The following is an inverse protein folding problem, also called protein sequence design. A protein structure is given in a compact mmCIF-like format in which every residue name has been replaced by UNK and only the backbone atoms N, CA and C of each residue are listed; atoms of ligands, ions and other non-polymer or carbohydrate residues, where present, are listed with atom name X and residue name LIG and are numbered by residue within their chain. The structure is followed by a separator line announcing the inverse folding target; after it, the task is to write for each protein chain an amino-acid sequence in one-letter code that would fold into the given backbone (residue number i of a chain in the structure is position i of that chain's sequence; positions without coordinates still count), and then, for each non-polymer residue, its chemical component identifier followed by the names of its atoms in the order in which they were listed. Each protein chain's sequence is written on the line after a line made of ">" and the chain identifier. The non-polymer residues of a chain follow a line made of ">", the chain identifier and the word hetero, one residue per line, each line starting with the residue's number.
data_IF_736783413926
#
_entry.id   IF_736783413926
#
_cell.length_a   1.000
_cell.length_b   1.000
_cell.length_c   1.000
_cell.angle_alpha   90.00
_cell.angle_beta   90.00
_cell.angle_gamma   90.00
#
_symmetry.space_group_name_H-M   'P 1'
#
loop_
_entity.id
_entity.type
_entity.pdbx_description
1 polymer ?
#
# COMPACT_ATOMS: atom_id res chain seq x y z
N UNK A 1 -2.48 2.05 19.12
CA UNK A 1 -2.13 1.31 18.60
C UNK A 1 -0.62 1.28 18.54
N UNK A 2 -0.11 0.01 18.22
CA UNK A 2 1.15 -1.11 18.06
C UNK A 2 1.37 -0.88 16.94
N UNK A 3 2.67 0.17 16.19
CA UNK A 3 2.74 0.39 14.68
C UNK A 3 3.59 -0.25 14.31
N UNK A 4 4.11 -1.26 15.28
CA UNK A 4 4.56 -2.99 14.76
C UNK A 4 3.90 -3.62 14.05
N UNK A 5 2.22 -3.30 14.83
CA UNK A 5 1.39 -4.94 14.08
C UNK A 5 1.04 -4.66 12.91
N UNK A 6 1.53 -5.57 12.10
CA UNK A 6 -0.20 -4.78 10.77
C UNK A 6 -0.80 -5.49 10.40
N UNK A 7 -1.80 -6.03 11.39
CA UNK A 7 -2.83 -5.96 11.32
C UNK A 7 -3.79 -4.28 12.20
N UNK A 8 -3.13 -3.92 12.82
CA UNK A 8 -3.42 -2.58 13.06
C UNK A 8 -2.75 -1.32 12.77
N UNK A 9 -1.87 -1.64 11.81
CA UNK A 9 -1.45 -0.65 10.65
C UNK A 9 -2.53 -0.88 9.41
N UNK A 10 -2.92 -2.43 8.87
CA UNK A 10 -3.73 -2.28 8.01
C UNK A 10 -5.45 -1.98 8.31
N UNK A 11 -5.54 -2.01 9.44
CA UNK A 11 -6.93 -1.55 10.13
C UNK A 11 -6.99 -0.27 9.70
N UNK A 12 -6.21 0.92 10.17
CA UNK A 12 -5.89 2.17 10.40
C UNK A 12 -6.01 2.29 8.72
N UNK A 13 -4.90 2.07 7.43
CA UNK A 13 -5.16 2.24 6.08
C UNK A 13 -6.15 2.45 5.79
N UNK A 14 -6.94 0.61 5.65
CA UNK A 14 -7.57 0.48 4.43
C UNK A 14 -8.84 0.45 5.54
N UNK A 15 -8.73 -0.12 6.65
CA UNK A 15 -10.58 -0.37 7.49
C UNK A 15 -10.62 0.67 8.09
N UNK A 16 -10.28 2.20 8.18
CA UNK A 16 -10.25 3.19 9.06
C UNK A 16 -10.42 4.48 7.61
N UNK A 17 -9.00 4.74 7.46
CA UNK A 17 -8.88 5.81 6.68
C UNK A 17 -8.99 5.91 5.43
N UNK A 18 -8.86 4.42 4.56
CA UNK A 18 -8.98 4.72 2.86
C UNK A 18 -10.82 4.23 3.22
N UNK A 19 -11.54 3.36 3.96
CA UNK A 19 -12.72 3.13 4.43
C UNK A 19 -13.63 4.75 4.35
N UNK A 20 -13.45 5.89 4.15
CA UNK A 20 -14.63 6.59 3.83
C UNK A 20 -15.25 7.33 2.58
N UNK A 21 -16.37 7.94 3.41
CA UNK A 21 -16.96 9.06 1.49
C UNK A 21 -15.82 9.74 0.78
N UNK A 22 -15.27 9.76 1.20
CA UNK A 22 -14.05 10.95 0.64
C UNK A 22 -13.34 10.41 -0.62
N UNK A 23 -13.79 10.28 -1.88
CA UNK A 23 -13.19 9.92 -2.88
C UNK A 23 -11.85 9.69 -3.37
N UNK A 24 -10.80 11.16 -2.84
CA UNK A 24 -9.39 11.34 -2.87
C UNK A 24 -8.69 11.03 -1.97
N UNK A 25 -9.05 10.12 -0.95
CA UNK A 25 -8.29 9.89 0.23
C UNK A 25 -7.13 9.00 -0.10
N UNK A 26 -6.94 7.95 -0.91
CA UNK A 26 -5.85 7.34 -1.52
C UNK A 26 -5.59 7.78 -2.30
N UNK A 27 -5.54 8.82 -2.89
CA UNK A 27 -4.61 10.11 -3.53
C UNK A 27 -3.88 10.75 -3.24
N UNK A 28 -4.62 11.45 -1.75
CA UNK A 28 -3.87 12.45 -0.44
C UNK A 28 -2.98 11.75 0.30
N UNK A 29 -3.03 10.21 0.56
CA UNK A 29 -2.46 9.48 0.92
C UNK A 29 -1.11 9.17 0.40
N UNK A 30 -1.19 9.12 -1.33
CA UNK A 30 0.13 8.48 -1.70
C UNK A 30 1.23 9.51 -1.60
N UNK A 31 0.23 10.84 -1.91
CA UNK A 31 0.88 12.28 -2.17
C UNK A 31 2.30 12.58 -0.58
N UNK A 32 1.26 12.24 0.40
CA UNK A 32 1.87 12.46 1.97
C UNK A 32 3.68 11.27 2.02
N UNK A 33 2.69 10.48 1.21
CA UNK A 33 3.81 8.85 1.10
C UNK A 33 4.82 9.41 0.23
N UNK A 34 4.92 10.52 -1.03
CA UNK A 34 5.76 10.99 -1.42
C UNK A 34 6.41 12.07 -1.42
N UNK A 35 6.09 12.93 0.23
CA UNK A 35 6.77 13.48 0.91
C UNK A 35 8.29 12.65 1.79
N UNK A 36 7.98 11.51 1.97
CA UNK A 36 8.93 11.01 2.58
C UNK A 36 10.23 10.57 2.18
N UNK A 37 11.14 10.17 2.78
CA UNK A 37 12.56 9.83 3.08
C UNK A 37 12.63 8.36 1.83
N UNK A 38 13.31 8.36 0.40
CA UNK A 38 13.92 7.51 -0.50
C UNK A 38 13.48 6.07 0.15
N UNK A 39 13.89 5.77 1.64
CA UNK A 39 13.73 4.01 2.43
C UNK A 39 12.85 3.98 2.34
N UNK A 40 11.31 4.89 2.84
CA UNK A 40 10.72 4.45 3.23
C UNK A 40 9.52 4.55 1.61
N UNK A 41 9.73 5.89 0.64
CA UNK A 41 9.20 5.62 -0.80
C UNK A 41 9.46 3.86 -1.20
N UNK A 42 10.58 3.55 -1.23
CA UNK A 42 10.93 2.14 -1.09
C UNK A 42 10.21 1.14 -1.05
N UNK A 43 9.85 0.95 0.66
CA UNK A 43 9.62 -0.07 1.25
C UNK A 43 8.14 0.31 0.80
N UNK A 44 7.42 1.37 0.31
CA UNK A 44 5.98 1.80 -0.50
C UNK A 44 5.87 0.78 -1.26
N UNK A 45 6.85 1.56 -1.76
CA UNK A 45 6.52 0.83 -3.44
C UNK A 45 6.73 -0.77 -3.66
N UNK A 46 7.89 -1.45 -2.44
CA UNK A 46 7.31 -2.98 -2.63
C UNK A 46 6.54 -3.31 -1.57
N UNK A 47 5.55 -2.79 -0.75
CA UNK A 47 4.63 -3.20 -0.13
C UNK A 47 3.82 -3.21 -1.18
N UNK A 48 2.92 -2.02 -2.09
CA UNK A 48 1.93 -2.25 -2.98
C UNK A 48 2.39 -3.68 -3.83
N UNK A 49 3.41 -3.31 -4.36
CA UNK A 49 4.08 -4.64 -5.39
C UNK A 49 3.61 -5.85 -4.72
N UNK A 50 4.39 -6.48 -3.43
CA UNK A 50 3.60 -7.61 -3.12
C UNK A 50 2.38 -7.68 -2.61
N UNK A 51 1.73 -6.68 -2.62
CA UNK A 51 -0.05 -7.14 -3.02
C UNK A 51 -0.67 -7.05 -4.02
N UNK A 52 -0.10 -6.57 -4.77
CA UNK A 52 -0.38 -6.84 -6.32
C UNK A 52 0.19 -8.28 -6.95
N UNK A 53 1.22 -8.68 -6.39
CA UNK A 53 1.42 -10.18 -6.52
C UNK A 53 0.49 -11.14 -5.75
N UNK A 54 -0.31 -10.57 -4.89
CA UNK A 54 -1.03 -11.78 -3.78
C UNK A 54 -2.32 -11.64 -4.90
N UNK A 55 -2.44 -10.53 -5.11
CA UNK A 55 -4.21 -10.62 -6.20
C UNK A 55 -3.68 -11.14 -7.59
N UNK A 56 -2.51 -11.33 -8.28
CA UNK A 56 -2.63 -11.78 -9.54
C UNK A 56 -2.73 -13.38 -8.82
N UNK A 57 -2.61 -13.82 -7.80
CA UNK A 57 -2.84 -15.47 -7.58
C UNK A 57 -3.95 -15.51 -7.19
N UNK A 58 -5.22 -14.96 -7.03
CA UNK A 58 -6.06 -14.82 -6.46
C UNK A 58 -7.05 -15.65 -7.29
N UNK A 59 -7.57 -16.62 -6.78
CA UNK A 59 -8.81 -17.71 -7.41
C UNK A 59 -9.86 -16.98 -7.02
N UNK A 60 -10.32 -16.78 -6.19
CA UNK A 60 -11.54 -16.43 -5.32
C UNK A 60 -11.49 -14.58 -4.72
N UNK A 61 -12.62 -13.95 -5.89
CA UNK A 61 -12.87 -12.71 -5.81
C UNK A 61 -14.57 -12.03 -6.59
N UNK A 62 -14.46 -11.39 -6.02
CA UNK A 62 -16.25 -11.12 -6.33
C UNK A 62 -16.11 -9.79 -7.67
N UNK A 63 -17.13 -9.25 -8.23
CA UNK A 63 -17.71 -8.27 -8.52
C UNK A 63 -16.70 -6.39 -7.71
N UNK A 64 -16.65 -6.74 -6.57
CA UNK A 64 -16.04 -5.46 -6.03
C UNK A 64 -14.51 -5.25 -6.06
N UNK A 65 -14.08 -6.41 -6.13
CA UNK A 65 -12.86 -6.21 -6.07
C UNK A 65 -11.72 -7.25 -7.64
N UNK A 66 -12.93 -7.61 -8.86
CA UNK A 66 -12.31 -7.97 -9.90
C UNK A 66 -11.50 -7.29 -10.72
N UNK A 67 -12.14 -5.47 -10.89
CA UNK A 67 -10.61 -4.56 -11.82
C UNK A 67 -9.59 -4.72 -11.18
N UNK A 68 -9.31 -4.70 -10.07
CA UNK A 68 -7.70 -5.20 -9.01
C UNK A 68 -7.31 -6.61 -9.34
N UNK A 69 -8.05 -7.36 -9.48
CA UNK A 69 -7.20 -8.50 -9.64
C UNK A 69 -6.76 -8.60 -11.13
N UNK A 70 -7.75 -8.32 -12.18
CA UNK A 70 -7.68 -8.18 -13.51
C UNK A 70 -6.28 -7.21 -13.72
N UNK A 71 -6.15 -6.44 -12.99
CA UNK A 71 -4.74 -5.53 -13.27
C UNK A 71 -4.05 -5.92 -12.91
N UNK A 72 -3.62 -6.63 -11.40
CA UNK A 72 -2.81 -7.17 -10.93
C UNK A 72 -2.08 -8.57 -11.63
N UNK A 73 -3.11 -9.30 -12.52
CA UNK A 73 -2.45 -10.37 -13.76
C UNK A 73 -1.88 -9.71 -14.64
N UNK A 74 -2.73 -8.49 -15.19
CA UNK A 74 -1.86 -7.55 -16.54
C UNK A 74 -0.31 -7.32 -15.86
N UNK A 75 0.11 -6.67 -14.70
CA UNK A 75 1.37 -6.27 -14.32
C UNK A 75 2.12 -7.74 -14.03
N UNK A 76 1.39 -8.63 -13.69
CA UNK A 76 2.32 -9.65 -13.76
C UNK A 76 2.62 -11.24 -14.34
N UNK A 77 1.67 -10.48 -15.46
CA UNK A 77 2.14 -11.49 -16.93
C UNK A 77 3.39 -10.82 -17.35
N UNK A 78 4.39 -9.69 -16.87
CA UNK A 78 5.71 -9.36 -17.01
C UNK A 78 6.25 -9.70 -16.08
N UNK A 79 7.62 -9.97 -15.83
CA UNK A 79 8.64 -10.08 -14.72
C UNK A 79 8.45 -8.95 -14.03
N UNK A 80 7.96 -8.65 -12.93
CA UNK A 80 8.14 -7.68 -11.85
C UNK A 80 9.12 -7.98 -10.85
N UNK A 81 9.87 -6.71 -10.38
CA UNK A 81 11.35 -7.12 -9.85
C UNK A 81 10.92 -6.09 -8.96
N UNK A 82 10.36 -6.58 -7.42
CA UNK A 82 10.27 -5.45 -6.55
C UNK A 82 11.52 -4.66 -5.80
N UNK A 83 11.20 -3.67 -5.57
CA UNK A 83 12.81 -2.44 -5.16
C UNK A 83 13.27 -3.67 -3.79
N UNK A 84 14.75 -3.79 -3.61
CA UNK A 84 15.12 -4.08 -2.14
C UNK A 84 14.67 -3.50 -1.18
N UNK A 85 13.95 -4.02 -0.21
CA UNK A 85 13.93 -3.38 1.27
C UNK A 85 15.29 -3.82 1.81
N UNK A 86 15.84 -2.90 2.31
CA UNK A 86 17.00 -2.88 3.17
C UNK A 86 16.28 -2.54 4.97
N UNK A 87 16.98 -3.53 5.51
CA UNK A 87 16.41 -3.44 7.13
C UNK A 87 16.82 -1.73 7.65
N UNK A 88 15.78 -0.97 7.01
CA UNK A 88 15.80 0.06 7.83
C UNK A 88 16.29 0.28 9.25
N UNK A 89 17.25 1.38 9.93
CA UNK A 89 17.51 1.39 11.19
C UNK A 89 16.32 1.23 12.20
N UNK A 90 16.44 0.48 13.48
CA UNK A 90 15.65 0.65 13.84
C UNK A 90 15.14 1.59 14.60
N UNK A 91 14.08 1.85 14.58
CA UNK A 91 13.31 3.01 14.99
C UNK A 91 13.16 2.75 16.54
N UNK A 92 13.81 4.10 17.36
CA UNK A 92 13.99 4.03 18.32
C UNK A 92 12.05 3.81 19.42
N UNK A 93 12.20 3.19 20.36
CA UNK A 93 10.60 2.86 21.35
C UNK A 93 10.19 4.16 21.66
N UNK A 94 10.83 5.16 21.49
CA UNK A 94 10.37 6.23 21.85
C UNK A 94 9.33 7.10 21.05
N UNK A 95 9.32 6.54 19.46
CA UNK A 95 8.41 7.07 18.51
C UNK A 95 7.19 6.34 18.51
N UNK A 96 6.49 5.67 19.55
CA UNK A 96 4.90 5.82 19.87
C UNK A 96 4.32 7.06 19.33
N UNK A 97 3.75 6.79 18.61
CA UNK A 97 3.18 8.57 18.37
C UNK A 97 2.07 8.28 19.09
N UNK A 98 1.89 9.70 19.82
CA UNK A 98 0.66 9.87 20.38
C UNK A 98 -0.31 9.99 19.26
N UNK A 99 -1.75 9.55 19.88
CA UNK A 99 -2.81 9.20 19.06
C UNK A 99 -2.85 9.93 17.99
N UNK A 100 -2.61 8.90 16.66
CA UNK A 100 -3.16 9.08 15.43
C UNK A 100 -4.11 9.31 15.29
N UNK A 101 -4.07 10.63 14.55
CA UNK A 101 -5.38 11.37 13.72
C UNK A 101 -5.78 10.53 12.52
N UNK A 102 -7.05 9.44 12.70
CA UNK A 102 -7.48 8.57 11.26
C UNK A 102 -8.08 9.35 10.81
N UNK A 103 -7.90 10.89 10.36
CA UNK A 103 -8.96 11.24 9.26
C UNK A 103 -7.71 12.35 8.83
N UNK A 104 -6.37 12.39 9.57
CA UNK A 104 -5.48 13.09 8.88
C UNK A 104 -4.70 12.57 8.43
N UNK A 105 -4.46 12.79 6.48
CA UNK A 105 -3.13 12.23 5.55
C UNK A 105 -2.00 12.00 6.48
N UNK A 106 -1.54 13.30 6.83
CA UNK A 106 -0.34 13.22 7.80
C UNK A 106 -0.10 12.09 8.50
N UNK A 107 -1.39 12.36 9.47
CA UNK A 107 -0.64 11.55 10.88
C UNK A 107 -0.37 9.86 10.58
N UNK A 108 -1.69 9.13 9.25
CA UNK A 108 -1.76 7.72 8.53
C UNK A 108 -0.37 8.06 7.89
N UNK A 109 0.56 8.19 7.22
CA UNK A 109 1.03 8.18 6.33
C UNK A 109 2.86 8.17 7.56
N UNK A 110 2.61 9.42 8.19
CA UNK A 110 3.35 8.99 9.55
C UNK A 110 3.58 7.46 10.35
N UNK A 111 2.50 7.28 10.52
CA UNK A 111 2.40 5.93 11.01
C UNK A 111 2.51 4.95 10.36
N UNK A 112 2.42 4.94 8.91
CA UNK A 112 2.86 3.56 7.80
C UNK A 112 3.83 3.75 7.09
N UNK A 113 4.75 5.08 7.83
CA UNK A 113 6.04 5.37 7.67
C UNK A 113 6.95 4.61 8.66
N UNK A 114 6.62 4.62 10.23
CA UNK A 114 7.10 4.37 10.99
C UNK A 114 7.11 2.65 10.81
N UNK A 115 5.55 2.11 10.51
CA UNK A 115 5.73 0.62 10.31
C UNK A 115 6.26 -0.09 9.17
N UNK A 116 6.66 0.81 8.14
CA UNK A 116 7.34 0.07 7.00
C UNK A 116 8.89 -0.11 7.13
N UNK A 117 9.40 0.75 8.58
CA UNK A 117 10.55 0.99 8.70
C UNK A 117 11.17 -0.10 10.06
N UNK A 118 9.96 -0.47 10.67
CA UNK A 118 9.50 -1.49 12.08
C UNK A 118 9.85 -3.10 11.07
N UNK A 119 8.78 -3.02 10.17
CA UNK A 119 8.45 -4.44 9.95
C UNK A 119 8.79 -4.79 8.02
N UNK A 120 10.08 -4.14 7.91
CA UNK A 120 10.94 -4.20 7.11
C UNK A 120 11.20 -5.49 6.78
N UNK A 121 12.49 -6.06 7.92
CA UNK A 121 12.46 -7.83 7.74
C UNK A 121 11.65 -8.71 7.13
N UNK A 122 10.39 -8.03 8.40
CA UNK A 122 9.03 -9.13 7.91
C UNK A 122 8.38 -9.32 6.78
N UNK A 123 8.51 -8.19 5.87
CA UNK A 123 8.26 -8.05 4.63
C UNK A 123 6.88 -7.30 4.31
N UNK A 124 6.43 -7.06 5.32
CA UNK A 124 4.95 -6.60 5.46
C UNK A 124 4.01 -7.76 5.48
N UNK A 125 4.24 -9.02 5.75
CA UNK A 125 3.34 -10.35 5.75
C UNK A 125 2.12 -10.03 6.86
N UNK A 126 1.90 -9.17 7.89
CA UNK A 126 1.36 -9.44 8.97
C UNK A 126 0.27 -8.41 8.01
N UNK A 127 0.57 -6.85 7.39
CA UNK A 127 -0.45 -6.33 6.71
C UNK A 127 -0.82 -6.90 6.23
N UNK A 128 -0.21 -7.33 5.25
CA UNK A 128 -0.63 -8.02 3.95
C UNK A 128 -1.90 -9.53 3.94
N UNK A 129 -1.64 -10.40 5.12
CA UNK A 129 -2.35 -11.05 5.45
C UNK A 129 -3.77 -10.44 6.21
N UNK A 130 -3.77 -9.48 6.61
CA UNK A 130 -4.87 -8.60 7.35
C UNK A 130 -5.87 -8.37 6.15
N UNK A 131 -4.84 -7.35 4.94
CA UNK A 131 -5.44 -6.93 3.85
C UNK A 131 -6.17 -8.12 3.03
N UNK A 132 -5.68 -8.66 3.12
CA UNK A 132 -6.30 -10.43 2.00
C UNK A 132 -7.70 -10.63 3.15
N UNK A 133 -8.12 -10.60 4.07
CA UNK A 133 -9.04 -11.07 4.97
C UNK A 133 -10.15 -9.67 4.95
N UNK A 134 -9.53 -8.68 4.24
CA UNK A 134 -10.78 -7.80 4.70
C UNK A 134 -11.71 -7.47 3.17
N UNK A 135 -12.77 -6.77 3.59
CA UNK A 135 -13.73 -7.14 2.79
C UNK A 135 -13.26 -6.41 1.53
N UNK A 136 -13.82 -7.05 -0.29
CA UNK A 136 -13.69 -7.15 -0.97
C UNK A 136 -13.59 -4.94 -1.92
N UNK A 137 -14.49 -4.44 -1.18
CA UNK A 137 -14.66 -3.16 -1.61
C UNK A 137 -13.34 -2.63 -0.85
N UNK A 138 -12.45 -2.97 0.37
CA UNK A 138 -11.59 -2.19 0.99
C UNK A 138 -10.23 -2.98 0.33
N UNK A 139 -10.04 -3.79 -0.44
CA UNK A 139 -9.30 -4.10 -1.09
C UNK A 139 -8.83 -3.40 -3.02
N UNK A 140 -10.22 -3.53 -3.45
CA UNK A 140 -10.25 -2.32 -4.79
C UNK A 140 -10.00 -0.68 -3.99
N UNK A 141 -10.14 -0.56 -2.62
CA UNK A 141 -10.26 0.94 -2.63
C UNK A 141 -8.66 1.06 -2.41
N UNK A 142 -7.83 -0.07 -1.39
CA UNK A 142 -6.15 -0.76 -1.66
C UNK A 142 -5.58 0.01 -2.38
N UNK A 143 -5.92 -0.81 -3.48
CA UNK A 143 -5.14 -1.15 -4.65
C UNK A 143 -5.72 0.29 -6.25
N UNK A 144 -6.49 0.63 -5.66
CA UNK A 144 -6.18 2.19 -6.42
C UNK A 144 -5.39 3.07 -5.84
N UNK A 145 -5.33 3.39 -4.62
CA UNK A 145 -4.40 4.07 -3.51
C UNK A 145 -2.65 3.82 -4.01
N UNK A 146 -2.67 2.07 -3.97
CA UNK A 146 -1.40 1.68 -4.89
C UNK A 146 -0.96 2.10 -5.72
N UNK A 147 -2.08 2.02 -7.14
CA UNK A 147 -1.97 2.47 -8.30
C UNK A 147 -1.82 3.90 -8.26
N UNK A 148 -2.41 4.38 -7.46
CA UNK A 148 -1.91 6.16 -7.22
C UNK A 148 -0.39 6.45 -7.25
N UNK A 149 0.20 5.38 -6.11
CA UNK A 149 1.62 5.90 -5.65
C UNK A 149 1.93 5.24 -7.15
N UNK A 150 2.38 4.11 -7.26
CA UNK A 150 3.09 3.74 -8.17
C UNK A 150 3.26 4.30 -9.84
N UNK A 151 2.08 4.69 -10.37
CA UNK A 151 1.96 5.99 -11.17
C UNK A 151 3.07 6.91 -11.01
N UNK A 152 3.39 7.50 -9.81
CA UNK A 152 4.07 8.26 -9.36
C UNK A 152 5.49 8.07 -9.21
N UNK A 153 5.81 6.97 -8.66
CA UNK A 153 7.19 6.32 -7.90
C UNK A 153 7.79 5.62 -9.18
N UNK A 154 6.90 4.57 -10.06
CA UNK A 154 8.01 3.92 -11.15
C UNK A 154 7.84 4.57 -11.84
N UNK A 155 7.65 5.68 -12.48
CA UNK A 155 8.49 6.44 -13.49
C UNK A 155 9.83 7.05 -13.59
N UNK A 156 9.90 6.97 -12.32
CA UNK A 156 11.45 6.99 -12.32
C UNK A 156 12.31 5.89 -12.02
N UNK A 157 12.10 4.75 -11.74
CA UNK A 157 12.28 3.38 -12.06
C UNK A 157 12.51 2.59 -13.10
N UNK A 158 13.86 2.56 -13.86
CA UNK A 158 13.84 2.02 -14.79
C UNK A 158 13.26 0.61 -15.23
N UNK A 159 13.00 -0.46 -14.24
CA UNK A 159 12.87 -1.70 -14.77
C UNK A 159 11.24 -1.72 -14.48
N UNK A 160 10.25 -0.51 -13.72
CA UNK A 160 9.05 -0.53 -13.57
C UNK A 160 8.19 0.82 -14.56
N UNK A 161 8.68 1.53 -14.92
CA UNK A 161 8.23 2.29 -15.71
C UNK A 161 7.35 2.39 -16.51
N UNK A 162 6.74 1.28 -16.77
CA UNK A 162 6.05 0.68 -18.05
C UNK A 162 4.37 0.53 -17.12
N UNK A 163 4.67 0.05 -15.73
CA UNK A 163 3.59 0.06 -15.11
C UNK A 163 2.25 1.62 -15.38
N UNK A 164 3.56 2.81 -15.50
CA UNK A 164 2.53 4.29 -15.72
C UNK A 164 1.63 4.05 -17.12
N UNK A 165 2.21 3.13 -17.98
CA UNK A 165 1.95 2.70 -19.30
C UNK A 165 0.28 1.99 -19.21
N UNK A 166 0.14 1.30 -18.15
CA UNK A 166 -0.86 0.46 -18.06
C UNK A 166 -2.34 1.61 -18.25
N UNK A 167 -3.10 1.23 -18.96
CA UNK A 167 -4.59 2.23 -19.03
C UNK A 167 -5.15 1.22 -18.15
N UNK A 168 -5.46 0.83 -17.14
CA UNK A 168 -6.57 0.34 -15.73
C UNK A 168 -7.43 1.14 -15.09
N UNK A 169 -8.34 1.43 -15.43
CA UNK A 169 -9.60 2.11 -14.64
C UNK A 169 -9.99 0.90 -13.56
N UNK A 170 -9.81 1.54 -12.79
CA UNK A 170 -10.26 0.63 -10.86
C UNK A 170 -11.52 1.75 -11.11
N UNK A 171 -12.47 1.25 -10.72
CA UNK A 171 -13.95 2.23 -10.62
C UNK A 171 -13.99 2.29 -9.03
N UNK A 172 -14.86 3.27 -8.79
CA UNK A 172 -15.56 3.60 -7.14
C UNK A 172 -17.00 2.50 -7.19
N UNK A 173 -16.58 1.78 -5.95
CA UNK A 173 -17.84 0.34 -5.97
C UNK A 173 -18.40 1.05 -4.71
#
# INVERSE_FOLDING_TARGET
>A
MNLKNGKEMERLVAGTYLNSMCIDRGKTLAEEMGKQGTDVKTAFTYLNLAWLEILSKMEYHDARNEASVQLAKEIYNRPVEPPKVTSLKEVSEKETVRSVDSESPRDVAKALSTYLRTDSAGRYAGFLQALMSEHRTLQQSFTRMGMCWLRADCRNRKNLSWICDIDAHLPFI
#
